data_IF_802019725907
#
_entry.id   IF_802019725907
#
_cell.length_a   1.000
_cell.length_b   1.000
_cell.length_c   1.000
_cell.angle_alpha   90.00
_cell.angle_beta   90.00
_cell.angle_gamma   90.00
#
_symmetry.space_group_name_H-M   'P 1'
#
loop_
_entity.id
_entity.type
_entity.pdbx_description
1 polymer ?
#
# COMPACT_ATOMS: atom_id res chain seq x y z
N UNK A 1 21.99 -13.43 -24.36
CA UNK A 1 21.43 -11.90 -24.50
C UNK A 1 20.70 -12.01 -23.02
N UNK A 2 20.95 -10.91 -21.93
CA UNK A 2 20.27 -10.72 -20.77
C UNK A 2 19.21 -10.04 -21.41
N UNK A 3 17.92 -10.47 -21.23
CA UNK A 3 16.43 -9.93 -21.65
C UNK A 3 16.17 -9.13 -19.97
N UNK A 4 16.03 -7.77 -20.22
CA UNK A 4 15.73 -7.07 -19.04
C UNK A 4 14.25 -7.46 -18.37
N UNK A 5 14.28 -7.53 -17.04
CA UNK A 5 13.16 -8.04 -16.29
C UNK A 5 12.39 -6.61 -16.41
N UNK A 6 10.95 -6.55 -16.80
CA UNK A 6 10.31 -5.83 -16.57
C UNK A 6 9.72 -4.98 -15.11
N UNK A 7 9.84 -3.71 -14.98
CA UNK A 7 9.38 -3.17 -13.32
C UNK A 7 7.84 -2.76 -13.14
N UNK A 8 7.20 -3.20 -12.36
CA UNK A 8 5.71 -2.42 -12.03
C UNK A 8 6.08 -1.76 -10.80
N UNK A 9 5.45 0.08 -11.26
CA UNK A 9 5.61 0.37 -9.65
C UNK A 9 3.95 0.29 -9.61
N UNK A 10 3.31 0.32 -8.07
CA UNK A 10 1.98 0.62 -8.69
C UNK A 10 1.92 1.53 -7.06
N UNK A 11 0.99 2.11 -7.30
CA UNK A 11 0.17 3.08 -5.98
C UNK A 11 -0.92 2.36 -5.51
N UNK A 12 -1.06 2.20 -3.84
CA UNK A 12 -2.27 1.74 -3.52
C UNK A 12 -2.76 2.82 -2.28
N UNK A 13 -3.65 3.63 -3.17
CA UNK A 13 -4.53 4.37 -2.25
C UNK A 13 -4.99 4.60 -0.60
N UNK A 14 -4.94 5.20 0.48
CA UNK A 14 -5.31 5.05 1.69
C UNK A 14 -6.44 3.85 1.71
N UNK A 15 -6.62 3.20 2.81
CA UNK A 15 -7.52 2.08 2.34
C UNK A 15 -7.65 0.86 2.33
N UNK A 16 -8.08 -0.19 3.05
CA UNK A 16 -8.11 -1.72 2.51
C UNK A 16 -8.91 -2.58 1.98
N UNK A 17 -9.85 -1.35 1.11
CA UNK A 17 -10.48 -1.96 -0.26
C UNK A 17 -9.45 -1.49 -1.10
N UNK A 18 -8.34 -0.49 -1.46
CA UNK A 18 -7.18 -0.49 -2.18
C UNK A 18 -6.11 -1.42 -2.37
N UNK A 19 -5.55 -1.51 -0.67
CA UNK A 19 -4.98 -2.43 -0.67
C UNK A 19 -4.60 -4.27 -0.75
N UNK A 20 -5.74 -4.70 -0.41
CA UNK A 20 -5.66 -6.01 -0.42
C UNK A 20 -5.81 -6.52 -2.12
N UNK A 21 -6.86 -5.70 -3.02
CA UNK A 21 -6.69 -6.02 -4.27
C UNK A 21 -5.19 -5.34 -5.01
N UNK A 22 -4.70 -4.36 -4.67
CA UNK A 22 -3.36 -4.06 -4.85
C UNK A 22 -2.00 -5.55 -4.60
N UNK A 23 -2.16 -5.80 -3.25
CA UNK A 23 -1.10 -6.84 -3.07
C UNK A 23 -1.35 -8.28 -3.80
N UNK A 24 -2.88 -8.63 -3.73
CA UNK A 24 -2.81 -9.87 -5.28
C UNK A 24 -2.33 -9.56 -6.48
N UNK A 25 -2.67 -8.48 -6.85
CA UNK A 25 -2.37 -7.96 -7.87
C UNK A 25 -0.89 -7.77 -8.44
N UNK A 26 0.50 -7.78 -7.26
CA UNK A 26 1.44 -7.31 -6.95
C UNK A 26 1.93 -8.83 -6.81
N UNK A 27 1.67 -9.65 -6.04
CA UNK A 27 2.00 -11.36 -6.47
C UNK A 27 1.79 -11.98 -7.40
N UNK A 28 0.00 -11.63 -8.19
CA UNK A 28 -0.10 -12.27 -9.66
C UNK A 28 1.57 -11.72 -10.71
N UNK A 29 1.45 -10.43 -10.49
CA UNK A 29 2.78 -9.98 -11.98
C UNK A 29 3.80 -10.44 -10.89
N UNK A 30 4.22 -10.51 -10.01
CA UNK A 30 5.56 -10.96 -9.76
C UNK A 30 6.09 -12.88 -9.77
N UNK A 31 4.76 -13.42 -9.65
CA UNK A 31 4.77 -14.73 -10.11
C UNK A 31 4.63 -15.36 -10.89
N UNK A 32 3.47 -15.10 -11.79
CA UNK A 32 3.27 -15.68 -12.96
C UNK A 32 3.38 -14.58 -14.39
N UNK A 33 3.73 -13.60 -14.00
CA UNK A 33 4.31 -12.39 -15.18
C UNK A 33 5.99 -12.48 -15.29
N UNK A 34 6.38 -12.79 -14.08
CA UNK A 34 7.78 -12.54 -14.14
C UNK A 34 8.19 -11.08 -13.63
N UNK A 35 7.64 -10.44 -13.37
CA UNK A 35 7.84 -9.15 -13.18
C UNK A 35 8.59 -8.19 -11.71
N UNK A 36 9.37 -7.56 -11.89
CA UNK A 36 9.65 -6.92 -10.83
C UNK A 36 8.73 -5.79 -10.48
N UNK A 37 8.36 -6.04 -8.75
CA UNK A 37 7.12 -5.30 -8.49
C UNK A 37 7.39 -4.48 -7.24
N UNK A 38 7.23 -3.29 -7.06
CA UNK A 38 6.93 -2.28 -5.87
C UNK A 38 5.66 -1.84 -6.11
N UNK A 39 5.41 -2.04 -4.53
CA UNK A 39 3.85 -1.50 -4.09
C UNK A 39 4.60 -0.06 -3.36
N UNK A 40 3.75 0.82 -3.36
CA UNK A 40 3.81 1.90 -2.41
C UNK A 40 2.25 2.03 -1.84
N UNK A 41 2.48 2.06 -0.35
CA UNK A 41 1.34 2.45 0.53
C UNK A 41 1.13 3.45 0.62
N UNK A 42 0.08 4.29 0.22
CA UNK A 42 -0.44 5.44 0.92
C UNK A 42 -0.61 5.05 2.11
N UNK A 43 -0.34 6.10 3.13
CA UNK A 43 -1.52 6.08 4.39
C UNK A 43 -1.60 7.30 4.56
N UNK A 44 -3.08 7.82 5.33
CA UNK A 44 -3.50 9.10 5.19
C UNK A 44 -4.02 9.06 7.08
N UNK A 45 -3.41 10.77 7.71
CA UNK A 45 -3.81 10.85 9.11
C UNK A 45 -4.73 12.32 8.55
N UNK A 46 -5.91 12.21 9.65
CA UNK A 46 -6.90 12.81 9.86
C UNK A 46 -6.89 13.16 11.04
N UNK A 47 -6.94 14.90 11.82
CA UNK A 47 -6.81 15.74 12.51
C UNK A 47 -7.45 15.36 14.12
N UNK A 48 -8.31 14.27 13.69
CA UNK A 48 -9.25 13.58 15.19
C UNK A 48 -8.71 12.69 15.33
N UNK A 49 -8.11 12.94 16.46
CA UNK A 49 -7.90 11.78 17.55
C UNK A 49 -6.80 10.60 16.54
N UNK A 50 -5.27 10.92 16.74
CA UNK A 50 -3.84 10.47 16.40
C UNK A 50 -3.92 9.14 17.18
N UNK A 51 -4.88 8.01 17.43
CA UNK A 51 -4.69 6.88 18.10
C UNK A 51 -4.77 5.73 17.00
N UNK A 52 -5.09 6.01 16.05
CA UNK A 52 -5.46 4.87 14.70
C UNK A 52 -4.35 4.40 14.12
N UNK A 53 -3.56 5.80 13.29
CA UNK A 53 -2.19 5.49 12.84
C UNK A 53 -1.49 4.12 13.17
N UNK A 54 -0.88 4.21 14.24
CA UNK A 54 -0.60 2.65 14.62
C UNK A 54 -0.90 1.31 14.21
N UNK A 55 -2.56 1.26 14.14
CA UNK A 55 -3.27 0.12 13.65
C UNK A 55 -3.50 -0.01 12.59
N UNK A 56 -3.78 0.64 11.82
CA UNK A 56 -3.20 0.52 10.17
C UNK A 56 -1.62 0.38 9.63
N UNK A 57 -0.88 0.82 10.52
CA UNK A 57 0.32 0.33 9.99
C UNK A 57 0.44 -0.99 10.33
N UNK A 58 0.67 -1.60 12.15
CA UNK A 58 0.32 -2.85 11.71
C UNK A 58 -0.40 -3.85 11.02
N UNK A 59 -1.75 -3.41 10.31
CA UNK A 59 -2.80 -4.38 9.75
C UNK A 59 -2.02 -4.28 8.29
N UNK A 60 -1.25 -3.11 7.94
CA UNK A 60 -0.24 -3.22 6.01
C UNK A 60 0.65 -4.00 6.60
N UNK A 61 1.31 -3.93 8.14
CA UNK A 61 2.28 -5.13 8.33
C UNK A 61 2.05 -6.37 7.88
N UNK A 62 0.92 -6.96 8.52
CA UNK A 62 0.63 -8.46 8.79
C UNK A 62 0.54 -8.69 7.57
N UNK A 63 -0.60 -7.89 6.69
CA UNK A 63 -1.14 -8.42 5.58
C UNK A 63 0.43 -8.59 4.37
N UNK A 64 1.74 -7.66 4.47
CA UNK A 64 2.49 -7.92 3.79
C UNK A 64 3.30 -8.67 4.39
N UNK A 65 3.15 -9.24 5.41
CA UNK A 65 4.14 -10.48 6.20
C UNK A 65 4.18 -11.60 4.99
N UNK A 66 3.49 -11.84 4.59
CA UNK A 66 3.53 -13.61 3.80
C UNK A 66 3.82 -12.96 2.43
N UNK A 67 4.22 -11.88 2.00
CA UNK A 67 4.73 -11.69 0.45
C UNK A 67 6.16 -11.07 0.78
N UNK A 68 6.80 -10.95 2.05
CA UNK A 68 8.10 -10.56 1.85
C UNK A 68 8.80 -12.04 1.33
N UNK A 69 8.24 -12.97 1.55
CA UNK A 69 9.34 -14.30 0.70
C UNK A 69 9.35 -14.30 -0.52
N UNK A 70 8.66 -13.32 -1.52
CA UNK A 70 8.89 -13.28 -2.73
C UNK A 70 9.77 -12.39 -3.33
N UNK A 71 11.09 -12.57 -3.72
CA UNK A 71 12.30 -11.82 -3.89
C UNK A 71 11.92 -10.63 -5.07
N UNK A 72 10.78 -10.71 -5.85
CA UNK A 72 10.40 -9.74 -6.89
C UNK A 72 9.38 -9.15 -6.39
N UNK A 73 8.92 -9.13 -5.62
CA UNK A 73 8.23 -7.85 -4.72
C UNK A 73 8.39 -7.31 -3.80
N UNK A 74 8.62 -5.67 -3.90
CA UNK A 74 8.67 -5.12 -2.80
C UNK A 74 7.82 -4.22 -2.37
N UNK A 75 7.69 -3.80 -0.77
CA UNK A 75 6.32 -3.02 -0.55
C UNK A 75 6.94 -1.78 0.45
N UNK A 76 6.35 -0.86 0.17
CA UNK A 76 7.12 0.49 0.56
C UNK A 76 5.65 1.01 0.97
N UNK A 77 5.95 1.17 2.72
CA UNK A 77 4.76 2.21 3.11
C UNK A 77 5.32 3.57 3.16
N UNK A 78 4.74 4.66 2.46
CA UNK A 78 4.82 5.77 2.46
C UNK A 78 4.66 7.05 4.06
N UNK A 79 5.44 7.93 4.08
CA UNK A 79 4.99 8.84 5.45
C UNK A 79 3.26 9.00 5.08
N UNK A 80 2.78 9.37 6.16
CA UNK A 80 1.91 9.50 5.72
C UNK A 80 1.08 11.37 5.08
N UNK A 81 0.51 11.07 4.87
CA UNK A 81 -0.12 12.16 4.21
C UNK A 81 -1.16 12.79 4.87
N UNK A 82 -0.94 14.16 5.10
CA UNK A 82 -2.10 14.91 5.36
C UNK A 82 -3.41 15.43 4.89
N UNK A 83 -4.45 14.67 4.98
CA UNK A 83 -5.78 15.04 4.31
C UNK A 83 -6.64 15.70 4.96
N UNK A 84 -6.14 16.73 5.91
CA UNK A 84 -7.59 17.43 6.80
C UNK A 84 -7.78 18.80 6.28
N UNK A 85 -7.07 18.98 5.26
CA UNK A 85 -7.73 20.36 4.28
C UNK A 85 -8.72 19.53 3.28
N UNK A 86 -8.79 18.32 3.08
CA UNK A 86 -9.88 17.46 2.47
C UNK A 86 -11.20 17.35 2.85
N UNK A 87 -11.25 17.35 4.02
CA UNK A 87 -12.31 17.13 4.55
C UNK A 87 -13.52 17.61 5.22
N UNK A 88 -14.40 17.83 4.85
CA UNK A 88 -15.68 18.88 5.30
C UNK A 88 -15.51 18.98 6.85
N UNK A 89 -15.20 19.96 7.47
CA UNK A 89 -14.98 20.04 9.42
C UNK A 89 -16.58 19.77 9.66
N UNK A 90 -17.60 20.36 9.03
CA UNK A 90 -18.87 19.85 9.08
C UNK A 90 -19.73 18.77 8.59
N UNK A 91 -19.07 17.89 8.52
CA UNK A 91 -19.07 16.43 7.58
C UNK A 91 -18.58 15.42 7.72
N UNK A 92 -18.47 15.12 9.66
CA UNK A 92 -17.51 13.76 9.98
C UNK A 92 -17.44 12.50 9.63
N UNK A 93 -18.29 12.28 9.09
CA UNK A 93 -18.73 10.82 8.37
C UNK A 93 -19.44 10.45 7.18
N UNK A 94 -17.83 10.58 6.01
CA UNK A 94 -17.88 9.33 5.20
C UNK A 94 -17.78 8.38 5.17
#
# INVERSE_FOLDING_TARGET
MVTPKIHAAILASPGMGHLIPTMELGKLLATNHGFEVTIFVITATTTTNSSNSDTTKSNILQQTSNLNSLKSLNIIVTPPVDVSDKLDPNKPNL
#
